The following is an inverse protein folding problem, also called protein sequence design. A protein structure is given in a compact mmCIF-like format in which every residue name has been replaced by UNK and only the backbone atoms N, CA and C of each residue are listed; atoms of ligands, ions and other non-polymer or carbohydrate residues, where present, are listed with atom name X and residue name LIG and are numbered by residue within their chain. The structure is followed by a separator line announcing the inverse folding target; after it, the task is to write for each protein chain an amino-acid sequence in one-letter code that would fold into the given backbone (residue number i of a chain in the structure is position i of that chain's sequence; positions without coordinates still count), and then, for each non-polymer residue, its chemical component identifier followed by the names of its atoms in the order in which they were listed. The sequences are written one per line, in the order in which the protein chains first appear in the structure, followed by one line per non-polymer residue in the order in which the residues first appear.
data_IF_373989744991
#
_entry.id   IF_373989744991
#
_cell.length_a   1.000
_cell.length_b   1.000
_cell.length_c   1.000
_cell.angle_alpha   90.00
_cell.angle_beta   90.00
_cell.angle_gamma   90.00
#
_symmetry.space_group_name_H-M   'P 1'
#
loop_
_entity.id
_entity.type
_entity.pdbx_description
1 polymer ?
#
# COMPACT_ATOMS: atom_id res chain seq x y z
N UNK A 1 9.69 3.83 8.91
CA UNK A 1 9.08 3.42 7.84
C UNK A 1 8.95 1.97 7.57
N UNK A 2 7.45 1.38 7.01
CA UNK A 2 7.16 -0.16 7.18
C UNK A 2 8.42 -0.47 5.25
N UNK A 3 9.40 -1.67 5.54
CA UNK A 3 10.04 -1.70 4.73
C UNK A 3 8.93 -2.23 3.34
N UNK A 4 7.60 -2.82 3.63
CA UNK A 4 6.31 -3.24 2.72
C UNK A 4 6.00 -1.66 2.09
N UNK A 5 6.02 -0.89 2.39
CA UNK A 5 5.33 0.73 2.01
C UNK A 5 6.44 1.54 1.05
N UNK A 6 5.97 0.86 0.00
CA UNK A 6 7.14 1.36 -1.36
C UNK A 6 7.12 3.00 -1.79
N UNK A 7 5.93 3.36 -1.25
CA UNK A 7 5.35 4.90 -1.85
C UNK A 7 4.04 5.71 -1.30
N UNK A 8 4.36 6.89 -0.97
CA UNK A 8 3.52 7.72 -0.43
C UNK A 8 3.50 8.83 -1.07
N UNK A 9 2.24 9.51 -1.28
CA UNK A 9 1.79 11.15 -2.49
C UNK A 9 0.65 11.58 -1.31
N UNK A 10 1.10 12.60 -0.99
CA UNK A 10 0.35 13.13 0.02
C UNK A 10 -0.31 14.62 -0.30
N UNK A 11 0.60 15.41 -1.67
CA UNK A 11 0.55 16.08 -2.35
C UNK A 11 -0.21 15.90 -3.78
N UNK A 12 -1.43 16.30 -4.43
CA UNK A 12 -1.54 16.12 -5.68
C UNK A 12 -1.98 16.82 -6.41
N UNK A 13 -0.01 17.43 -6.74
CA UNK A 13 0.49 17.95 -7.36
C UNK A 13 0.15 17.50 -8.93
N UNK A 14 0.16 18.17 -10.03
CA UNK A 14 -0.16 17.46 -11.17
C UNK A 14 0.58 16.26 -11.95
N UNK A 15 1.93 17.12 -11.92
CA UNK A 15 3.42 16.10 -12.20
C UNK A 15 3.67 14.80 -11.22
N UNK A 16 3.25 14.85 -10.23
CA UNK A 16 3.60 13.99 -8.86
C UNK A 16 2.19 12.36 -9.65
N UNK A 17 1.28 13.23 -10.02
CA UNK A 17 -0.04 12.17 -10.04
C UNK A 17 0.32 11.27 -11.54
N UNK A 18 0.64 12.62 -12.59
CA UNK A 18 1.68 11.86 -13.55
C UNK A 18 2.50 11.25 -13.63
N UNK A 19 3.33 11.23 -12.96
CA UNK A 19 4.42 10.06 -12.73
C UNK A 19 4.11 9.05 -11.81
N UNK A 20 3.14 8.97 -10.72
CA UNK A 20 3.12 7.74 -10.33
C UNK A 20 1.70 6.59 -11.61
N UNK A 21 0.93 7.41 -12.15
CA UNK A 21 0.69 6.45 -12.85
C UNK A 21 1.82 6.28 -13.90
N UNK A 22 2.70 6.64 -14.52
CA UNK A 22 3.60 6.17 -15.64
C UNK A 22 4.10 5.24 -14.68
N UNK A 23 4.69 5.10 -13.99
CA UNK A 23 5.43 4.31 -12.31
C UNK A 23 4.56 3.15 -12.59
N UNK A 24 2.87 3.03 -12.43
CA UNK A 24 2.08 2.04 -12.01
C UNK A 24 1.74 1.44 -13.04
N UNK A 25 1.82 1.92 -14.26
CA UNK A 25 1.53 1.43 -15.86
C UNK A 25 2.99 0.32 -16.34
N UNK A 26 4.26 1.26 -16.04
CA UNK A 26 5.47 0.43 -15.98
C UNK A 26 5.59 -1.11 -15.24
N UNK A 27 5.02 -0.81 -13.97
CA UNK A 27 5.17 -1.85 -13.13
C UNK A 27 4.13 -3.08 -14.09
N UNK A 28 2.73 -2.66 -14.12
CA UNK A 28 1.76 -3.90 -15.05
C UNK A 28 2.51 -4.45 -16.12
N UNK A 29 3.68 -3.37 -16.54
CA UNK A 29 3.79 -3.92 -18.08
C UNK A 29 5.11 -4.48 -17.44
N UNK A 30 6.23 -4.66 -16.36
CA UNK A 30 6.73 -5.28 -15.80
C UNK A 30 6.80 -6.85 -15.32
N UNK A 31 5.58 -6.51 -14.88
CA UNK A 31 4.95 -8.33 -14.35
C UNK A 31 4.85 -9.29 -15.49
N UNK A 32 3.81 -8.68 -16.36
CA UNK A 32 3.49 -9.28 -17.55
C UNK A 32 4.78 -9.43 -18.03
N UNK A 33 5.30 -8.77 -18.72
CA UNK A 33 6.44 -9.37 -18.87
C UNK A 33 7.15 -10.57 -18.18
N UNK A 34 7.23 -10.15 -16.94
CA UNK A 34 8.60 -11.43 -15.83
C UNK A 34 7.24 -12.69 -16.12
N UNK A 35 5.63 -12.50 -16.19
CA UNK A 35 4.96 -13.75 -16.23
C UNK A 35 4.75 -14.21 -17.57
N UNK A 36 5.24 -13.86 -18.88
CA UNK A 36 5.21 -14.38 -19.81
C UNK A 36 6.60 -15.23 -19.96
N UNK A 37 7.67 -14.43 -19.57
CA UNK A 37 9.45 -15.11 -19.30
C UNK A 37 9.06 -16.30 -18.80
N UNK A 38 8.55 -16.71 -17.54
CA UNK A 38 8.17 -17.45 -17.26
C UNK A 38 6.53 -18.65 -17.32
N UNK A 39 6.22 -18.43 -18.76
CA UNK A 39 5.09 -18.95 -19.30
C UNK A 39 3.81 -19.13 -18.66
N UNK A 40 3.93 -17.79 -17.90
CA UNK A 40 2.78 -18.16 -16.46
C UNK A 40 1.78 -16.80 -17.64
N UNK A 41 0.62 -16.72 -16.62
CA UNK A 41 -0.57 -14.99 -16.64
C UNK A 41 -0.78 -15.22 -15.67
N UNK A 42 -0.70 -15.76 -15.09
CA UNK A 42 -0.97 -14.81 -13.19
C UNK A 42 -0.05 -15.09 -11.93
N UNK A 43 -0.56 -13.88 -11.34
CA UNK A 43 1.06 -14.07 -9.74
C UNK A 43 0.64 -15.33 -9.22
N UNK A 44 -0.79 -16.02 -9.19
CA UNK A 44 -0.70 -17.39 -8.09
C UNK A 44 0.32 -18.23 -8.93
N UNK A 45 -0.10 -18.48 -10.37
CA UNK A 45 0.78 -19.50 -11.00
C UNK A 45 2.31 -19.64 -10.46
N UNK A 46 2.81 -17.53 -10.98
CA UNK A 46 4.02 -17.22 -11.14
C UNK A 46 4.77 -17.71 -9.65
N UNK A 47 3.68 -17.06 -8.43
CA UNK A 47 4.17 -17.56 -7.07
C UNK A 47 4.42 -19.29 -6.74
N UNK A 48 3.56 -20.53 -7.26
CA UNK A 48 3.87 -21.84 -7.46
C UNK A 48 5.62 -21.94 -8.03
N UNK A 49 5.66 -21.25 -8.77
CA UNK A 49 6.83 -21.37 -9.79
C UNK A 49 8.17 -21.03 -8.71
N UNK A 50 8.19 -19.71 -8.29
CA UNK A 50 9.14 -19.44 -6.98
C UNK A 50 9.22 -20.39 -5.59
N UNK A 51 7.87 -21.09 -5.30
CA UNK A 51 7.74 -22.14 -4.17
C UNK A 51 8.38 -23.30 -4.53
N UNK A 52 8.32 -23.84 -5.94
CA UNK A 52 8.94 -24.91 -6.73
C UNK A 52 10.67 -24.72 -6.64
N UNK A 53 11.14 -23.10 -6.95
CA UNK A 53 12.60 -23.10 -6.84
C UNK A 53 12.38 -23.14 -8.01
N UNK A 54 11.97 -22.98 -9.41
CA UNK A 54 11.97 -23.14 -10.96
C UNK A 54 12.01 -21.32 -10.99
N UNK A 55 12.05 -20.15 -10.19
CA UNK A 55 11.80 -18.88 -10.32
C UNK A 55 13.03 -18.10 -9.22
N UNK A 56 13.63 -17.60 -9.12
CA UNK A 56 14.03 -16.96 -8.20
C UNK A 56 13.44 -15.85 -7.47
N UNK A 57 12.94 -14.93 -8.37
CA UNK A 57 12.62 -13.85 -7.84
C UNK A 57 11.19 -13.65 -7.47
N UNK A 58 10.41 -13.83 -6.49
CA UNK A 58 9.13 -13.63 -5.67
C UNK A 58 8.66 -11.96 -6.71
N UNK A 59 7.35 -12.12 -7.10
CA UNK A 59 6.45 -10.58 -7.41
C UNK A 59 5.77 -10.89 -6.01
N UNK A 60 5.65 -9.90 -5.39
CA UNK A 60 4.46 -9.59 -3.91
C UNK A 60 3.35 -9.45 -4.67
N UNK A 61 2.28 -9.13 -4.28
CA UNK A 61 0.92 -8.53 -4.33
C UNK A 61 1.15 -6.93 -4.11
N UNK A 62 0.97 -6.39 -5.17
CA UNK A 62 0.64 -4.60 -4.86
C UNK A 62 -0.37 -4.25 -4.34
N UNK A 63 -0.64 -3.57 -3.70
CA UNK A 63 -2.13 -2.65 -2.55
C UNK A 63 -1.62 -1.22 -3.38
N UNK A 64 -2.48 -0.57 -3.69
CA UNK A 64 -2.57 0.93 -4.23
C UNK A 64 -3.75 1.18 -3.13
N UNK A 65 -3.71 2.30 -2.50
CA UNK A 65 -4.48 2.67 -1.45
C UNK A 65 -4.77 4.30 -1.93
N UNK A 66 -6.06 4.67 -1.98
CA UNK A 66 -6.69 5.77 -2.79
C UNK A 66 -7.11 6.47 -1.47
N UNK A 67 -7.04 6.80 -0.48
CA UNK A 67 -7.91 7.80 0.71
C UNK A 67 -8.95 8.89 0.01
N UNK A 68 -9.79 8.84 0.54
CA UNK A 68 -10.97 10.04 0.02
C UNK A 68 -10.51 10.11 -1.54
N UNK A 69 -11.51 8.64 -2.99
CA UNK A 69 -10.89 8.92 -3.85
C UNK A 69 -11.89 10.08 -4.77
N UNK A 70 -13.32 10.33 -4.10
CA UNK A 70 -14.05 11.44 -3.89
C UNK A 70 -13.48 12.70 -4.72
N UNK A 71 -12.64 13.07 -3.80
CA UNK A 71 -11.41 14.59 -3.82
C UNK A 71 -10.81 14.12 -5.55
N UNK A 72 -10.10 12.89 -5.25
CA UNK A 72 -9.22 12.75 -5.91
C UNK A 72 -9.92 12.49 -7.80
N UNK A 73 -10.80 12.05 -7.89
CA UNK A 73 -12.03 11.82 -8.75
C UNK A 73 -12.40 13.37 -9.13
N UNK A 74 -12.48 14.25 -8.79
CA UNK A 74 -13.12 15.90 -8.84
C UNK A 74 -12.14 16.23 -9.38
N UNK A 75 -10.54 16.06 -8.60
CA UNK A 75 -9.65 17.44 -9.06
C UNK A 75 -9.02 16.45 -10.35
N UNK A 76 -8.95 15.15 -10.21
CA UNK A 76 -8.26 13.99 -11.68
C UNK A 76 -9.06 13.21 -12.07
N UNK A 77 -10.14 13.50 -12.72
CA UNK A 77 -10.92 12.50 -13.69
C UNK A 77 -10.38 11.65 -14.20
N UNK A 78 -9.61 12.16 -15.52
CA UNK A 78 -8.39 11.05 -16.09
C UNK A 78 -7.86 10.38 -15.39
N UNK A 79 -7.30 10.86 -14.34
CA UNK A 79 -6.09 9.84 -13.58
C UNK A 79 -6.89 8.73 -12.98
N UNK A 80 -8.23 9.07 -12.41
CA UNK A 80 -8.91 7.93 -11.86
C UNK A 80 -9.84 6.96 -12.63
N UNK A 81 -9.76 7.26 -14.09
CA UNK A 81 -10.09 6.18 -14.99
C UNK A 81 -9.24 5.29 -15.32
N UNK A 82 -7.79 6.03 -15.68
CA UNK A 82 -7.13 5.06 -15.61
C UNK A 82 -5.95 4.14 -15.02
N UNK A 83 -6.70 4.66 -13.82
CA UNK A 83 -6.37 3.93 -12.49
C UNK A 83 -7.02 2.85 -11.94
N UNK A 84 -8.42 2.79 -12.39
CA UNK A 84 -9.44 2.02 -12.39
C UNK A 84 -9.08 0.94 -13.74
N UNK A 85 -9.13 1.43 -14.66
CA UNK A 85 -8.25 0.60 -15.83
C UNK A 85 -7.18 -0.47 -15.94
N UNK A 86 -5.93 0.49 -15.41
CA UNK A 86 -4.95 -0.44 -14.48
C UNK A 86 -5.79 -1.48 -13.82
N UNK A 87 -6.21 -1.54 -12.64
CA UNK A 87 -6.10 -2.20 -11.55
C UNK A 87 -7.16 -3.37 -11.97
N UNK A 88 -7.84 -3.19 -13.15
CA UNK A 88 -8.90 -4.62 -13.91
C UNK A 88 -8.19 -5.11 -14.12
N UNK A 89 -7.19 -4.49 -15.58
CA UNK A 89 -5.95 -5.45 -15.74
C UNK A 89 -4.96 -6.20 -14.88
N UNK A 90 -5.03 -5.42 -13.88
CA UNK A 90 -3.61 -5.34 -12.91
C UNK A 90 -4.32 -6.80 -12.27
N UNK A 91 -5.36 -7.24 -11.70
CA UNK A 91 -6.29 -8.36 -11.06
C UNK A 91 -5.28 -9.98 -11.38
N UNK A 92 -4.95 -9.90 -12.78
CA UNK A 92 -4.36 -10.99 -12.73
C UNK A 92 -2.99 -11.16 -12.32
N UNK A 93 -2.20 -9.74 -12.57
CA UNK A 93 -0.72 -9.71 -11.96
C UNK A 93 -0.44 -9.39 -10.66
N UNK A 94 -1.90 -9.46 -9.89
CA UNK A 94 -1.42 -9.06 -8.50
C UNK A 94 -1.35 -7.68 -8.30
N UNK A 95 -2.06 -6.88 -8.85
CA UNK A 95 -2.03 -5.47 -8.79
C UNK A 95 -3.57 -5.03 -8.36
N UNK A 96 -4.09 -4.94 -6.92
CA UNK A 96 -4.70 -4.39 -6.02
C UNK A 96 -5.40 -3.08 -5.73
N UNK A 97 -6.46 -2.67 -6.26
CA UNK A 97 -7.01 -1.00 -5.52
C UNK A 97 -7.64 -1.19 -4.20
N UNK A 98 -7.52 0.06 -3.91
CA UNK A 98 -8.29 0.03 -2.45
C UNK A 98 -8.62 1.04 -2.72
N UNK A 99 -10.54 1.60 -2.40
CA UNK A 99 -10.34 3.41 -2.54
C UNK A 99 -12.02 3.11 -1.18
N UNK A 100 -11.15 4.10 -0.39
CA UNK A 100 -12.05 4.90 0.19
C UNK A 100 -12.35 6.11 0.52
N UNK A 101 -13.70 6.83 0.69
CA UNK A 101 -14.10 7.92 0.75
C UNK A 101 -15.10 8.33 1.44
N UNK A 102 -15.73 9.25 2.30
CA UNK A 102 -16.24 9.66 3.52
C UNK A 102 -18.11 10.26 2.97
N UNK A 103 -17.78 10.06 1.44
CA UNK A 103 -19.12 10.67 0.28
C UNK A 103 -19.32 9.39 -0.95
N UNK A 104 -19.50 8.50 -0.22
CA UNK A 104 -19.98 7.21 -1.73
C UNK A 104 -20.92 7.87 -2.49
N UNK A 105 -21.98 8.98 -1.99
CA UNK A 105 -23.61 9.17 -2.92
C UNK A 105 -23.18 10.17 -4.05
N UNK A 106 -23.23 9.71 -5.40
CA UNK A 106 -22.73 10.80 -6.73
C UNK A 106 -21.50 10.67 -6.92
N UNK A 107 -20.53 9.66 -6.08
CA UNK A 107 -19.55 9.73 -6.47
C UNK A 107 -18.70 8.29 -7.19
N UNK A 108 -19.45 7.14 -6.49
CA UNK A 108 -18.82 5.73 -7.10
C UNK A 108 -20.11 5.94 -8.65
N UNK A 109 -19.66 5.05 -9.52
CA UNK A 109 -20.17 5.29 -10.85
C UNK A 109 -20.24 4.04 -11.36
N UNK A 110 -21.47 3.54 -12.33
CA UNK A 110 -21.15 2.02 -12.45
C UNK A 110 -19.75 1.37 -12.86
N UNK A 111 -18.71 2.36 -13.55
CA UNK A 111 -17.18 1.40 -13.61
C UNK A 111 -16.76 0.43 -12.45
N UNK A 112 -16.86 2.08 -11.57
CA UNK A 112 -16.21 1.45 -10.02
C UNK A 112 -16.96 0.87 -9.70
N UNK A 113 -18.21 0.40 -9.76
CA UNK A 113 -18.96 -0.73 -8.73
C UNK A 113 -18.98 -2.00 -9.51
N UNK A 114 -18.86 -2.09 -10.89
CA UNK A 114 -19.14 -3.36 -11.71
C UNK A 114 -17.69 -4.20 -11.33
N UNK A 115 -16.43 -3.34 -10.79
CA UNK A 115 -14.78 -4.03 -10.94
C UNK A 115 -14.46 -4.06 -9.07
N UNK A 116 -15.92 -3.60 -8.20
CA UNK A 116 -15.61 -3.69 -7.24
C UNK A 116 -16.35 -4.87 -6.23
N UNK A 117 -15.60 -6.05 -6.44
CA UNK A 117 -16.48 -6.99 -5.45
C UNK A 117 -16.73 -6.88 -4.20
N UNK A 118 -15.72 -6.09 -3.40
CA UNK A 118 -15.50 -6.24 -2.16
C UNK A 118 -16.26 -4.46 -1.75
N UNK A 119 -16.77 -4.42 -0.79
CA UNK A 119 -17.66 -3.61 -0.72
C UNK A 119 -17.90 -3.07 1.31
N UNK A 120 -16.81 -2.48 1.72
CA UNK A 120 -16.65 -2.89 2.97
C UNK A 120 -17.70 -0.89 3.03
N UNK A 121 -18.55 -0.69 4.11
CA UNK A 121 -19.16 0.13 4.42
C UNK A 121 -19.10 0.04 6.24
N UNK A 122 -18.75 1.15 6.83
CA UNK A 122 -18.94 1.86 8.08
C UNK A 122 -20.03 2.30 8.63
N UNK A 123 -20.43 3.09 9.53
CA UNK A 123 -21.67 4.22 9.95
C UNK A 123 -21.66 5.03 9.03
N UNK A 124 -22.75 5.28 8.58
CA UNK A 124 -22.89 6.57 7.49
C UNK A 124 -24.17 7.36 8.10
N UNK A 125 -24.63 8.50 7.86
CA UNK A 125 -25.12 9.62 8.46
C UNK A 125 -26.79 9.33 7.83
N UNK A 126 -26.14 9.08 6.76
CA UNK A 126 -27.28 9.21 5.37
C UNK A 126 -28.22 7.48 5.19
N UNK A 127 -28.89 7.73 5.08
CA UNK A 127 -29.67 6.24 4.54
C UNK A 127 -29.36 6.44 2.90
N UNK A 128 -29.45 7.52 2.49
CA UNK A 128 -28.96 7.36 0.89
C UNK A 128 -27.67 6.71 0.86
N UNK A 129 -26.56 7.15 1.40
CA UNK A 129 -25.03 6.55 1.39
C UNK A 129 -24.84 4.89 1.38
N UNK A 130 -25.97 5.00 2.56
CA UNK A 130 -25.82 3.40 2.97
C UNK A 130 -26.57 2.59 1.56
N UNK A 131 -27.39 2.92 1.48
CA UNK A 131 -28.32 2.35 0.15
C UNK A 131 -27.27 2.69 -1.28
N UNK A 132 -26.23 3.56 -1.36
CA UNK A 132 -25.58 3.57 -2.62
C UNK A 132 -24.57 2.33 -2.21
N UNK A 133 -23.68 2.29 -1.49
CA UNK A 133 -22.73 1.14 -0.82
C UNK A 133 -23.15 0.19 -0.79
N UNK A 134 -24.77 -0.49 -0.34
CA UNK A 134 -24.88 -1.66 0.11
C UNK A 134 -26.29 -1.97 -0.60
N UNK A 135 -26.98 -1.17 -1.33
CA UNK A 135 -28.32 -1.61 -1.25
C UNK A 135 -29.19 -1.73 -0.78
N UNK A 136 -28.98 -1.49 0.71
CA UNK A 136 -29.38 -1.56 2.00
C UNK A 136 -29.57 -0.42 2.58
N UNK A 137 -30.07 -0.10 3.62
CA UNK A 137 -30.05 1.26 4.64
C UNK A 137 -29.35 0.80 5.91
N UNK A 138 -28.46 -0.41 6.11
CA UNK A 138 -28.54 -1.27 7.22
C UNK A 138 -27.00 0.11 8.47
N UNK A 139 -26.07 0.45 7.18
CA UNK A 139 -25.16 1.22 8.21
C UNK A 139 -25.69 2.39 8.32
N UNK A 140 -26.35 2.80 8.31
CA UNK A 140 -27.18 4.55 9.03
C UNK A 140 -27.87 3.90 10.68
N UNK A 141 -28.03 2.81 10.64
CA UNK A 141 -28.35 2.07 11.98
C UNK A 141 -27.34 1.88 12.80
N UNK A 142 -26.31 1.82 12.10
CA UNK A 142 -24.94 1.46 13.04
C UNK A 142 -24.47 2.77 14.11
N UNK A 143 -24.65 1.89 15.63
CA UNK A 143 -24.59 2.96 16.52
C UNK A 143 -22.83 2.93 17.33
N UNK A 144 -22.07 1.96 16.94
CA UNK A 144 -21.11 1.26 17.33
C UNK A 144 -19.57 1.76 16.59
N UNK A 145 -18.44 2.58 17.37
CA UNK A 145 -17.88 2.77 16.32
C UNK A 145 -16.93 1.69 15.71
N UNK A 146 -16.40 1.74 14.46
CA UNK A 146 -15.84 0.31 14.42
C UNK A 146 -16.56 -1.05 13.78
N UNK A 147 -17.85 -0.84 13.99
CA UNK A 147 -19.03 -1.52 13.48
C UNK A 147 -19.06 -1.35 12.07
N UNK A 148 -19.39 -1.99 11.13
CA UNK A 148 -19.40 -2.12 9.48
C UNK A 148 -20.22 -3.60 9.40
N UNK A 149 -20.48 -3.01 7.68
CA UNK A 149 -20.96 -4.24 6.99
C UNK A 149 -19.78 -4.46 5.74
N UNK A 150 -19.63 -5.56 5.68
CA UNK A 150 -19.10 -6.58 4.26
C UNK A 150 -19.98 -7.09 3.36
N UNK A 151 -19.87 -6.82 2.29
CA UNK A 151 -20.67 -7.20 1.22
C UNK A 151 -19.31 -7.60 0.06
N UNK A 152 -19.95 -8.82 -0.18
CA UNK A 152 -19.38 -9.29 -1.15
C UNK A 152 -20.22 -10.32 -2.22
N UNK A 153 -19.58 -9.55 -3.74
CA UNK A 153 -20.91 -9.69 -4.90
C UNK A 153 -21.92 -9.31 -5.01
N UNK A 154 -22.82 -9.74 -5.14
CA UNK A 154 -24.35 -9.74 -5.10
C UNK A 154 -25.31 -10.02 -4.08
N UNK A 155 -24.93 -10.04 -2.69
CA UNK A 155 -25.09 -11.06 -1.28
C UNK A 155 -24.74 -12.53 -1.07
N UNK A 156 -23.55 -12.92 -1.89
CA UNK A 156 -23.04 -13.93 -1.78
C UNK A 156 -22.20 -13.73 -0.35
N UNK A 157 -21.99 -12.66 0.18
CA UNK A 157 -21.68 -12.90 1.62
C UNK A 157 -22.16 -10.86 1.81
N UNK A 158 -22.91 -11.23 3.02
CA UNK A 158 -23.31 -9.88 4.10
C UNK A 158 -23.21 -9.74 5.28
N UNK A 159 -22.62 -9.17 5.84
CA UNK A 159 -21.97 -9.78 7.27
C UNK A 159 -21.86 -8.22 8.33
N UNK A 160 -22.19 -8.37 9.05
CA UNK A 160 -21.94 -7.30 10.53
C UNK A 160 -20.58 -7.56 11.09
N UNK A 161 -19.62 -6.74 10.87
CA UNK A 161 -18.65 -7.14 11.54
C UNK A 161 -17.99 -5.98 12.85
N UNK A 162 -17.27 -6.07 13.34
CA UNK A 162 -16.49 -5.26 14.36
C UNK A 162 -14.89 -5.13 13.98
N UNK A 163 -14.40 -4.04 13.76
CA UNK A 163 -13.06 -4.07 13.73
C UNK A 163 -12.30 -3.97 14.63
N UNK A 164 -10.62 -4.35 14.47
CA UNK A 164 -10.65 -4.01 15.69
C UNK A 164 -10.02 -3.00 15.94
N UNK A 165 -9.44 -2.43 17.54
CA UNK A 165 -9.02 -1.11 17.77
C UNK A 165 -7.19 -0.96 17.77
N UNK A 166 -6.94 -0.17 16.40
CA UNK A 166 -5.12 -0.44 16.46
C UNK A 166 -4.60 0.60 17.31
N UNK A 167 -5.44 1.34 18.14
CA UNK A 167 -4.45 2.40 19.61
C UNK A 167 -5.13 1.29 20.68
N UNK A 168 -5.48 0.30 20.44
CA UNK A 168 -5.68 -0.65 22.10
C UNK A 168 -3.80 -0.43 22.31
N UNK A 169 -3.85 -0.64 23.82
CA UNK A 169 -2.81 -1.11 24.48
C UNK A 169 -2.03 -2.47 23.95
N UNK A 170 -0.82 -2.35 23.79
CA UNK A 170 -0.40 -3.97 23.67
C UNK A 170 0.49 -4.30 24.57
N UNK A 171 -0.13 -5.69 25.80
CA UNK A 171 0.15 -5.84 26.77
C UNK A 171 0.71 -7.06 26.85
N UNK A 172 2.08 -7.29 25.41
CA UNK A 172 2.51 -8.52 25.05
C UNK A 172 1.93 -10.02 25.86
N UNK A 173 3.21 -10.77 25.84
CA UNK A 173 2.70 -12.23 26.83
C UNK A 173 2.51 -12.29 28.05
N UNK A 174 2.65 -10.44 28.81
CA UNK A 174 1.75 -10.34 30.52
C UNK A 174 0.56 -10.58 30.55
N UNK A 175 -0.70 -10.85 29.48
CA UNK A 175 -2.26 -11.30 28.99
C UNK A 175 -2.23 -12.82 29.49
N UNK A 176 -0.65 -13.86 29.47
CA UNK A 176 -1.38 -15.17 29.93
C UNK A 176 -1.71 -15.76 31.29
N UNK A 177 -1.80 -14.84 31.95
CA UNK A 177 -2.23 -15.20 32.98
C UNK A 177 -3.76 -15.40 32.99
N UNK A 178 -3.79 -16.22 33.07
CA UNK A 178 -5.69 -17.48 33.67
C UNK A 178 -6.51 -15.69 33.71
N UNK A 179 -7.24 -15.66 33.39
CA UNK A 179 -8.44 -14.83 33.76
C UNK A 179 -9.64 -15.73 34.79
N UNK A 180 -8.68 -15.78 36.14
CA UNK A 180 -9.14 -16.30 37.23
C UNK A 180 -9.85 -15.75 37.50
N UNK A 181 -11.41 -16.02 36.85
CA UNK A 181 -12.50 -15.38 38.01
C UNK A 181 -12.94 -16.09 38.94
N UNK A 182 -12.25 -15.79 40.03
CA UNK A 182 -12.69 -16.49 40.82
C UNK A 182 -14.33 -15.94 41.38
N UNK A 183 -15.19 -16.81 41.15
CA UNK A 183 -16.91 -16.48 41.31
C UNK A 183 -17.08 -17.01 42.93
N UNK A 184 -17.55 -16.08 43.61
CA UNK A 184 -18.02 -16.47 45.31
C UNK A 184 -19.43 -17.10 44.45
N UNK A 185 -20.23 -17.90 44.80
CA UNK A 185 -21.45 -18.59 45.17
C UNK A 185 -22.10 -17.94 46.40
N UNK A 186 -23.01 -17.20 46.35
CA UNK A 186 -24.30 -17.32 47.69
C UNK A 186 -25.04 -18.18 47.37
N UNK A 187 -25.03 -18.31 49.08
CA UNK A 187 -26.11 -19.26 49.38
C UNK A 187 -27.34 -19.69 48.57
N UNK A 188 -28.08 -18.84 47.75
CA UNK A 188 -28.95 -19.28 46.64
C UNK A 188 -28.45 -19.78 45.39
N UNK A 189 -27.34 -19.99 44.91
CA UNK A 189 -26.69 -20.55 43.97
C UNK A 189 -26.39 -19.38 43.09
N UNK A 190 -26.11 -18.01 43.56
CA UNK A 190 -25.89 -16.86 42.56
C UNK A 190 -24.86 -16.75 42.55
N UNK A 191 -24.44 -16.59 41.18
CA UNK A 191 -22.71 -15.90 41.39
C UNK A 191 -22.27 -14.73 41.43
N UNK A 192 -21.60 -14.49 42.28
CA UNK A 192 -20.94 -12.59 42.99
C UNK A 192 -19.71 -12.76 42.04
N UNK A 193 -20.06 -11.67 41.08
CA UNK A 193 -18.61 -11.41 40.25
C UNK A 193 -18.13 -10.64 41.32
N UNK A 194 -16.77 -11.18 41.69
CA UNK A 194 -15.70 -9.52 42.48
C UNK A 194 -15.15 -9.46 41.14
N UNK A 195 -15.17 -8.16 40.64
CA UNK A 195 -14.33 -7.42 39.18
C UNK A 195 -12.75 -7.57 39.94
N UNK A 196 -12.11 -7.99 39.51
CA UNK A 196 -10.29 -7.45 40.00
C UNK A 196 -10.35 -6.27 39.65
N UNK A 197 -9.56 -5.75 40.62
CA UNK A 197 -9.28 -4.55 40.18
C UNK A 197 -7.99 -4.77 39.15
N UNK A 198 -8.14 -4.00 37.61
CA UNK A 198 -7.38 -4.51 36.91
C UNK A 198 -6.27 -2.85 37.62
N UNK A 199 -4.82 -3.60 37.95
CA UNK A 199 -4.28 -2.59 37.96
C UNK A 199 -4.29 -1.78 36.79
N UNK A 200 -4.43 -0.47 37.19
CA UNK A 200 -4.29 0.88 36.76
C UNK A 200 -3.00 0.74 35.73
N UNK A 201 -2.79 0.65 35.00
CA UNK A 201 -1.63 0.52 34.06
C UNK A 201 -1.15 2.31 33.89
N UNK A 202 0.08 1.85 34.56
CA UNK A 202 1.07 3.37 34.35
C UNK A 202 0.63 4.10 33.14
N UNK A 203 1.04 5.43 33.03
CA UNK A 203 0.63 6.43 32.41
C UNK A 203 0.37 6.20 30.62
N UNK A 204 -0.46 6.24 30.14
CA UNK A 204 -1.06 6.03 29.00
C UNK A 204 -0.14 6.91 28.12
N UNK A 205 0.76 7.64 28.53
CA UNK A 205 1.46 8.74 27.56
C UNK A 205 2.70 7.80 27.20
N UNK A 206 2.82 6.93 27.30
CA UNK A 206 4.46 6.12 26.86
C UNK A 206 3.69 4.26 26.69
N UNK A 207 2.77 3.88 26.24
CA UNK A 207 2.39 2.18 26.50
C UNK A 207 2.44 2.74 24.86
N UNK A 208 3.24 1.66 24.09
CA UNK A 208 3.03 1.17 23.17
C UNK A 208 1.79 0.24 22.63
N UNK A 209 1.37 0.70 21.32
CA UNK A 209 0.16 0.14 20.96
C UNK A 209 0.32 -0.85 19.92
N UNK A 210 -0.76 -1.50 20.25
CA UNK A 210 -1.13 -2.93 19.10
C UNK A 210 -0.62 -2.80 17.81
N UNK A 211 -1.18 -1.58 17.41
CA UNK A 211 -0.43 -1.25 15.58
C UNK A 211 0.78 -1.12 15.78
N UNK A 212 2.15 -0.57 16.64
CA UNK A 212 3.27 -0.37 16.80
C UNK A 212 3.80 -1.65 17.21
N UNK A 213 3.47 -2.61 17.85
CA UNK A 213 3.78 -4.04 18.16
C UNK A 213 3.90 -4.73 17.09
N UNK A 214 2.65 -4.66 16.36
CA UNK A 214 2.44 -5.55 14.77
C UNK A 214 3.89 -4.36 13.60
N UNK A 215 3.62 -3.83 13.71
CA UNK A 215 4.57 -2.96 12.53
C UNK A 215 6.07 -3.33 13.45
N UNK A 216 6.52 -3.33 14.64
CA UNK A 216 8.09 -3.77 15.03
C UNK A 216 8.13 -5.24 14.68
N UNK A 217 6.88 -6.12 14.55
CA UNK A 217 6.93 -8.13 14.44
C UNK A 217 7.50 -8.20 12.77
N UNK A 218 6.07 -7.34 12.27
CA UNK A 218 6.81 -7.42 10.45
C UNK A 218 7.95 -6.61 9.86
N UNK A 219 8.56 -5.93 10.92
CA UNK A 219 9.73 -5.34 10.18
C UNK A 219 10.33 -6.30 10.92
N UNK A 220 10.41 -7.11 11.98
CA UNK A 220 11.76 -8.07 12.01
C UNK A 220 11.58 -9.29 11.48
N UNK A 221 10.74 -9.76 11.26
CA UNK A 221 10.30 -10.96 10.32
C UNK A 221 10.73 -10.41 8.87
N UNK A 222 10.65 -9.19 8.46
CA UNK A 222 11.18 -8.94 7.22
C UNK A 222 12.74 -8.91 7.29
N UNK A 223 13.10 -8.52 8.04
CA UNK A 223 14.93 -8.56 8.41
C UNK A 223 15.20 -9.97 8.12
N UNK A 224 14.69 -10.27 9.20
CA UNK A 224 15.44 -12.43 9.54
C UNK A 224 14.87 -12.65 8.33
N UNK A 225 14.45 -12.29 7.20
CA UNK A 225 13.93 -13.65 5.95
C UNK A 225 14.69 -12.98 5.21
N UNK A 226 15.48 -11.99 5.54
CA UNK A 226 15.89 -10.87 3.78
C UNK A 226 15.41 -10.28 2.66
N UNK A 227 14.28 -9.71 3.59
CA UNK A 227 13.74 -9.24 2.29
C UNK A 227 13.62 -7.95 2.76
N UNK A 228 15.22 -7.52 1.83
CA UNK A 228 15.44 -6.15 1.07
C UNK A 228 14.45 -5.37 -0.28
N UNK A 229 14.60 -4.33 0.63
CA UNK A 229 13.65 -3.20 -0.68
C UNK A 229 14.75 -2.77 -1.71
N UNK A 230 14.79 -3.47 -2.46
CA UNK A 230 15.75 -3.63 -3.69
C UNK A 230 14.93 -2.92 -4.44
N UNK A 231 13.20 -2.81 -4.63
CA UNK A 231 12.72 -2.25 -5.58
C UNK A 231 11.85 -1.29 -5.47
N UNK A 232 12.28 -0.49 -5.81
CA UNK A 232 10.90 0.91 -5.95
C UNK A 232 10.56 1.23 -6.53
N UNK A 233 8.82 0.92 -6.59
CA UNK A 233 7.65 1.73 -7.82
C UNK A 233 7.97 3.20 -7.86
N UNK A 234 8.06 3.66 -7.01
CA UNK A 234 8.07 5.04 -6.98
C UNK A 234 9.68 5.73 -6.43
N UNK A 235 10.18 6.10 -7.37
CA UNK A 235 11.73 6.96 -7.43
C UNK A 235 10.92 8.40 -7.52
N UNK A 236 11.31 9.25 -6.50
CA UNK A 236 10.97 10.40 -6.31
C UNK A 236 11.32 11.59 -7.33
N UNK A 237 10.85 12.54 -7.93
CA UNK A 237 11.24 13.32 -8.88
C UNK A 237 12.79 13.79 -8.27
N UNK A 238 13.85 13.99 -9.56
CA UNK A 238 15.38 14.76 -9.10
C UNK A 238 15.17 15.59 -8.41
N UNK A 239 15.83 15.91 -7.18
CA UNK A 239 15.91 16.73 -6.33
C UNK A 239 15.95 18.33 -6.96
N UNK A 240 15.74 19.21 -6.37
CA UNK A 240 15.90 20.41 -6.93
C UNK A 240 16.90 21.58 -6.17
N UNK A 241 17.83 22.23 -6.14
CA UNK A 241 18.89 21.53 -6.94
C UNK A 241 19.47 20.58 -7.03
N UNK A 242 20.23 19.76 -7.89
CA UNK A 242 21.27 18.74 -8.00
C UNK A 242 22.70 18.91 -8.35
N UNK A 243 23.66 18.70 -7.56
CA UNK A 243 24.72 19.08 -7.95
C UNK A 243 25.69 18.27 -8.69
N UNK A 244 26.90 18.26 -9.59
CA UNK A 244 27.73 17.32 -10.02
C UNK A 244 28.69 16.11 -9.35
N UNK A 245 28.88 17.12 -8.13
CA UNK A 245 29.76 16.16 -7.37
C UNK A 245 28.93 14.89 -6.98
N UNK A 246 27.50 15.46 -6.45
CA UNK A 246 26.50 14.41 -5.71
C UNK A 246 26.32 13.19 -6.42
N UNK A 247 26.24 13.47 -7.96
CA UNK A 247 26.01 12.23 -9.00
C UNK A 247 26.75 11.42 -9.12
N UNK A 248 28.56 11.96 -9.21
CA UNK A 248 29.83 11.72 -9.49
C UNK A 248 29.80 11.02 -8.73
N UNK A 249 29.67 11.19 -7.38
CA UNK A 249 30.34 10.55 -6.39
C UNK A 249 29.21 9.04 -5.87
N UNK A 250 27.74 8.93 -6.32
CA UNK A 250 26.35 8.08 -6.15
C UNK A 250 27.10 7.19 -7.42
N UNK A 251 27.52 7.79 -8.69
CA UNK A 251 27.74 6.95 -9.66
C UNK A 251 29.47 7.48 -10.72
N UNK A 252 30.19 6.66 -10.30
CA UNK A 252 31.53 7.02 -10.31
C UNK A 252 31.85 7.03 -12.09
N UNK A 253 32.56 7.43 -12.51
CA UNK A 253 32.95 7.02 -13.56
C UNK A 253 34.12 6.51 -13.77
N UNK A 254 34.12 5.28 -14.45
CA UNK A 254 35.22 4.48 -14.19
C UNK A 254 36.17 4.57 -15.30
N UNK A 255 37.13 5.05 -14.74
CA UNK A 255 38.28 5.29 -15.72
C UNK A 255 39.00 4.05 -16.15
N UNK A 256 38.83 3.65 -17.41
CA UNK A 256 39.78 2.62 -17.72
C UNK A 256 41.07 3.64 -18.24
N UNK A 257 42.53 2.81 -17.48
CA UNK A 257 43.65 3.01 -17.62
C UNK A 257 44.22 3.53 -18.97
N UNK A 258 43.73 3.15 -20.11
CA UNK A 258 44.43 2.94 -20.92
C UNK A 258 43.58 3.98 -22.73
N UNK A 259 42.49 4.97 -22.12
CA UNK A 259 42.11 5.59 -22.95
C UNK A 259 41.66 7.33 -22.33
N UNK A 260 42.10 8.34 -22.88
CA UNK A 260 42.00 9.37 -22.60
C UNK A 260 40.06 9.55 -22.72
N UNK A 261 39.59 8.97 -21.41
CA UNK A 261 38.37 9.57 -21.85
C UNK A 261 37.58 10.79 -21.53
N UNK A 262 37.37 11.65 -22.38
CA UNK A 262 36.38 13.09 -21.88
C UNK A 262 34.61 13.02 -21.73
N UNK A 263 34.79 12.41 -20.73
CA UNK A 263 32.91 12.37 -20.41
C UNK A 263 33.14 13.23 -18.99
N UNK A 264 32.00 13.85 -19.53
CA UNK A 264 31.32 14.74 -18.75
C UNK A 264 30.21 14.80 -17.77
N UNK A 265 29.81 14.91 -16.84
CA UNK A 265 28.68 14.59 -16.05
C UNK A 265 28.00 15.91 -16.06
N UNK A 266 26.82 15.91 -16.93
CA UNK A 266 26.05 17.30 -17.83
C UNK A 266 24.59 17.44 -16.04
N UNK A 267 24.47 16.35 -15.74
CA UNK A 267 22.98 15.95 -14.96
C UNK A 267 22.18 14.85 -14.42
N UNK A 268 21.39 14.77 -14.25
CA UNK A 268 20.40 13.12 -14.60
C UNK A 268 19.30 13.02 -15.43
N UNK A 269 19.52 11.90 -15.95
CA UNK A 269 18.06 11.20 -17.02
C UNK A 269 16.65 11.12 -16.05
N UNK A 270 15.81 11.49 -15.85
CA UNK A 270 14.77 10.90 -15.00
C UNK A 270 14.06 9.95 -16.09
N UNK A 271 13.85 8.80 -15.53
CA UNK A 271 13.15 7.65 -17.10
C UNK A 271 11.66 7.16 -15.94
N UNK A 272 10.71 7.86 -15.59
CA UNK A 272 9.89 7.13 -14.85
C UNK A 272 9.02 5.90 -15.16
N UNK A 273 9.22 5.50 -16.41
CA UNK A 273 8.65 4.35 -17.64
C UNK A 273 9.56 3.06 -17.55
N UNK A 274 10.97 3.58 -16.96
CA UNK A 274 11.69 2.34 -16.40
C UNK A 274 12.21 2.19 -15.21
N UNK A 275 11.55 3.42 -14.29
CA UNK A 275 11.77 3.54 -12.95
C UNK A 275 13.24 3.80 -12.31
N UNK A 276 14.04 4.05 -13.18
CA UNK A 276 15.48 4.57 -13.16
C UNK A 276 15.51 6.06 -13.56
N UNK A 277 16.69 6.55 -12.73
CA UNK A 277 17.71 7.56 -12.54
C UNK A 277 19.08 7.42 -13.20
N UNK A 278 19.72 7.83 -14.54
CA UNK A 278 20.44 7.39 -14.23
C UNK A 278 21.81 8.97 -14.65
N UNK A 279 23.09 9.01 -14.68
CA UNK A 279 23.76 10.17 -14.97
C UNK A 279 23.63 10.30 -16.44
N UNK A 280 23.33 11.55 -16.34
CA UNK A 280 23.61 12.31 -18.05
C UNK A 280 24.60 12.46 -18.47
N UNK A 281 25.09 12.04 -19.48
CA UNK A 281 26.94 11.99 -19.21
C UNK A 281 27.19 12.04 -20.67
N UNK A 282 27.79 13.09 -21.41
CA UNK A 282 28.74 13.15 -22.50
C UNK A 282 29.74 12.98 -22.91
N UNK A 283 30.30 12.22 -23.56
CA UNK A 283 31.61 11.88 -24.17
C UNK A 283 32.18 12.72 -25.43
N UNK A 284 32.57 13.83 -25.03
CA UNK A 284 33.17 14.85 -25.40
C UNK A 284 34.04 14.68 -26.58
N UNK A 285 34.95 13.52 -26.59
CA UNK A 285 35.42 12.98 -27.77
C UNK A 285 34.73 11.83 -28.91
N UNK A 286 33.96 11.79 -28.12
CA UNK A 286 32.78 10.99 -29.57
C UNK A 286 31.95 12.17 -29.87
N UNK A 287 31.55 12.48 -29.20
CA UNK A 287 30.27 13.54 -29.74
C UNK A 287 31.24 14.96 -30.70
N UNK A 288 31.79 14.99 -30.98
CA UNK A 288 31.92 16.04 -31.77
C UNK A 288 32.03 17.45 -31.14
N UNK A 289 31.63 18.12 -32.28
CA UNK A 289 31.18 19.67 -31.85
C UNK A 289 29.71 19.65 -31.34
N UNK A 290 29.76 20.12 -29.75
CA UNK A 290 28.33 20.02 -28.85
C UNK A 290 28.12 22.01 -28.87
N UNK A 291 26.94 22.17 -29.17
CA UNK A 291 26.09 23.34 -28.85
C UNK A 291 25.17 23.44 -27.63
N UNK A 292 25.07 24.07 -26.75
CA UNK A 292 24.29 24.45 -25.60
C UNK A 292 23.51 25.64 -25.67
#
# INVERSE_FOLDING_TARGET
MMKHMIGAISNLSGSAIKRAMVSIKSENMRRQRVFNEAGVNNINNYTKLVKAGEVELPVPHLFIIVDEFAELKREQPEFMKELISVAQVGRSLGVHLILSTQKPAGTVDENIWSNSKFKLCLRVQDKQDSKEMLHKEDAAFITQAGRGYLQVGNDEVYELFQSGWSGAEYRGDAVSGEDTRTAILSASGSEIIRKKKIAKVSNPANSVTQLDAVKEYLAKIARENGYNRDYSLWIPPIANPIFIDDIDNEYPINKSDDTYSLVATIGMYDDPSRQSQKPYRIDIADAGNIAI
#
